data_IF_022519858182
#
_entry.id   IF_022519858182
#
_cell.length_a   1.000
_cell.length_b   1.000
_cell.length_c   1.000
_cell.angle_alpha   90.00
_cell.angle_beta   90.00
_cell.angle_gamma   90.00
#
_symmetry.space_group_name_H-M   'P 1'
#
loop_
_entity.id
_entity.type
_entity.pdbx_description
1 polymer ?
#
# COMPACT_ATOMS: atom_id res chain seq x y z
N UNK A 1 22.87 12.27 -16.14
CA UNK A 1 23.37 11.48 -17.45
C UNK A 1 24.47 11.73 -18.22
N UNK A 2 24.10 12.82 -18.54
CA UNK A 2 25.51 13.07 -19.36
C UNK A 2 27.01 13.11 -18.78
N UNK A 3 26.79 13.50 -17.56
CA UNK A 3 28.26 13.48 -16.68
C UNK A 3 28.34 12.73 -15.84
N UNK A 4 27.28 11.96 -15.22
CA UNK A 4 27.73 10.33 -14.65
C UNK A 4 27.47 11.15 -13.16
N UNK A 5 27.94 12.42 -12.71
CA UNK A 5 27.63 12.34 -11.22
C UNK A 5 27.55 14.09 -11.10
N UNK A 6 26.93 14.95 -9.96
CA UNK A 6 26.79 15.99 -9.34
C UNK A 6 27.78 16.68 -9.22
N UNK A 7 29.52 15.87 -9.18
CA UNK A 7 30.50 16.19 -9.13
C UNK A 7 31.23 16.79 -10.46
N UNK A 8 30.97 16.03 -11.25
CA UNK A 8 31.71 15.55 -12.91
C UNK A 8 30.93 17.04 -13.42
N UNK A 9 29.58 17.24 -13.37
CA UNK A 9 28.86 18.76 -13.37
C UNK A 9 29.46 19.93 -12.85
N UNK A 10 29.91 19.92 -11.34
CA UNK A 10 30.81 21.12 -11.15
C UNK A 10 31.95 20.80 -11.31
N UNK A 11 32.45 20.17 -11.87
CA UNK A 11 33.72 20.17 -12.08
C UNK A 11 33.61 20.49 -13.86
N UNK A 12 33.02 20.50 -14.50
CA UNK A 12 32.93 20.73 -15.95
C UNK A 12 33.00 22.44 -16.62
N UNK A 13 33.37 22.63 -17.46
CA UNK A 13 33.58 23.77 -18.16
C UNK A 13 32.61 24.22 -18.32
N UNK A 14 32.61 25.95 -18.94
CA UNK A 14 31.11 26.13 -19.31
C UNK A 14 30.50 25.56 -21.40
N UNK A 15 31.47 25.42 -21.89
CA UNK A 15 31.29 24.97 -23.17
C UNK A 15 30.65 23.82 -22.61
N UNK A 16 31.37 22.47 -22.05
CA UNK A 16 30.86 21.18 -22.12
C UNK A 16 29.46 21.39 -21.12
N UNK A 17 29.09 22.26 -20.49
CA UNK A 17 27.84 22.24 -20.24
C UNK A 17 26.84 22.52 -20.90
N UNK A 18 27.14 23.57 -22.12
CA UNK A 18 26.47 24.16 -23.17
C UNK A 18 26.28 23.31 -24.12
N UNK A 19 27.69 22.41 -24.93
CA UNK A 19 27.20 21.77 -25.82
C UNK A 19 27.20 20.38 -25.95
N UNK A 20 27.36 19.65 -24.36
CA UNK A 20 27.08 18.34 -24.21
C UNK A 20 25.66 18.18 -23.67
N UNK A 21 25.76 19.01 -22.79
CA UNK A 21 24.17 18.72 -21.70
C UNK A 21 23.30 19.86 -22.33
N UNK A 22 23.68 20.63 -23.23
CA UNK A 22 22.61 21.85 -24.07
C UNK A 22 21.97 22.56 -22.79
N UNK A 23 22.48 22.94 -22.00
CA UNK A 23 22.49 23.86 -21.15
C UNK A 23 22.22 25.66 -21.51
N UNK A 24 21.03 26.32 -21.39
CA UNK A 24 21.17 27.71 -21.46
C UNK A 24 22.46 28.43 -20.67
N UNK A 25 23.22 29.19 -21.78
CA UNK A 25 24.31 30.17 -21.18
C UNK A 25 24.08 30.27 -19.57
N UNK A 26 23.17 31.52 -19.36
CA UNK A 26 22.60 31.73 -17.44
C UNK A 26 22.98 30.08 -17.14
N UNK A 27 22.59 29.32 -17.21
CA UNK A 27 22.11 28.07 -16.26
C UNK A 27 23.90 27.40 -15.93
N UNK A 28 24.75 27.24 -16.89
CA UNK A 28 26.17 26.77 -17.18
C UNK A 28 26.84 27.92 -16.03
N UNK A 29 26.52 29.18 -16.54
CA UNK A 29 26.82 30.32 -15.98
C UNK A 29 26.68 29.71 -13.65
N UNK A 30 25.81 30.10 -14.04
CA UNK A 30 24.81 29.24 -12.43
C UNK A 30 25.63 28.36 -11.52
N UNK A 31 25.74 27.11 -12.51
CA UNK A 31 26.80 26.25 -11.84
C UNK A 31 27.63 26.68 -11.73
N UNK A 32 29.08 26.85 -12.48
CA UNK A 32 29.81 27.38 -12.21
C UNK A 32 30.34 28.28 -11.07
N UNK A 33 29.19 29.54 -10.82
CA UNK A 33 29.60 30.13 -9.69
C UNK A 33 28.92 29.50 -8.49
N UNK A 34 28.99 28.20 -8.58
CA UNK A 34 28.42 27.08 -6.76
C UNK A 34 27.66 28.54 -5.83
N UNK A 35 27.05 29.06 -6.57
CA UNK A 35 26.25 30.02 -5.55
C UNK A 35 25.46 29.42 -4.22
N UNK A 36 24.81 28.01 -4.74
CA UNK A 36 24.07 27.12 -4.08
C UNK A 36 25.16 26.88 -2.92
N UNK A 37 26.23 26.19 -3.15
CA UNK A 37 26.88 25.85 -2.41
C UNK A 37 26.87 26.22 -0.52
N UNK A 38 26.56 27.28 -0.17
CA UNK A 38 26.90 28.17 0.99
C UNK A 38 25.19 27.68 1.49
N UNK A 39 24.35 27.15 0.52
CA UNK A 39 22.90 27.04 1.25
C UNK A 39 22.68 25.69 1.66
N UNK A 40 23.49 24.60 0.59
CA UNK A 40 23.50 23.97 0.64
C UNK A 40 24.28 22.98 2.08
N UNK A 41 25.73 23.97 2.39
CA UNK A 41 26.34 23.34 3.50
C UNK A 41 25.72 23.53 4.70
N UNK A 42 24.57 25.15 4.81
CA UNK A 42 23.54 25.27 5.82
C UNK A 42 22.56 24.03 5.96
N UNK A 43 22.04 23.37 5.19
CA UNK A 43 21.22 22.30 4.83
C UNK A 43 21.52 20.79 5.49
N UNK A 44 22.84 21.06 5.00
CA UNK A 44 23.63 19.07 5.65
C UNK A 44 24.16 19.70 7.08
N UNK A 45 24.69 21.27 7.76
CA UNK A 45 24.38 21.16 9.02
C UNK A 45 22.88 21.40 10.24
N UNK A 46 22.14 21.44 9.36
CA UNK A 46 20.48 21.80 10.00
C UNK A 46 19.95 20.40 10.17
N UNK A 47 20.62 19.47 9.01
CA UNK A 47 19.84 17.82 9.09
C UNK A 47 20.74 17.38 10.39
N UNK A 48 21.98 17.20 9.89
CA UNK A 48 22.98 16.91 10.70
C UNK A 48 22.42 17.53 12.58
N UNK A 49 22.61 18.78 12.57
CA UNK A 49 21.33 18.89 13.97
C UNK A 49 20.39 18.20 14.43
N UNK A 50 19.53 17.88 13.73
CA UNK A 50 17.94 17.70 13.57
C UNK A 50 17.60 16.23 13.65
N UNK A 51 19.31 15.25 13.31
CA UNK A 51 18.77 13.71 12.96
C UNK A 51 18.73 13.35 11.81
N UNK A 52 18.11 14.20 10.50
CA UNK A 52 17.67 13.69 9.52
C UNK A 52 18.68 13.71 8.32
N UNK A 53 18.45 12.23 8.11
CA UNK A 53 19.32 11.88 6.84
C UNK A 53 18.83 12.41 5.53
N UNK A 54 19.86 12.57 4.76
CA UNK A 54 20.03 13.05 3.44
C UNK A 54 19.96 12.30 2.49
N UNK A 55 19.07 11.20 1.72
CA UNK A 55 19.56 10.33 0.61
C UNK A 55 19.43 11.05 -0.71
N UNK A 56 20.34 10.95 -1.50
CA UNK A 56 20.53 11.01 -2.67
C UNK A 56 20.01 10.24 -3.96
N UNK A 57 19.59 10.39 -4.73
CA UNK A 57 19.18 9.31 -5.80
C UNK A 57 20.07 8.45 -6.50
N UNK A 58 21.59 8.57 -6.25
CA UNK A 58 22.16 7.45 -6.13
C UNK A 58 22.79 6.58 -5.32
N UNK A 59 22.17 7.08 -4.02
CA UNK A 59 22.71 6.31 -2.91
C UNK A 59 21.88 4.95 -3.16
N UNK A 60 22.21 3.59 -2.31
CA UNK A 60 21.53 2.59 -2.78
C UNK A 60 20.54 1.85 -1.56
N UNK A 61 20.19 3.32 -0.58
CA UNK A 61 19.25 3.60 -0.06
C UNK A 61 17.75 4.25 -0.38
N UNK A 62 18.14 4.74 -1.60
CA UNK A 62 16.85 5.38 -2.29
C UNK A 62 15.63 4.19 -2.30
N UNK A 63 14.38 4.80 -2.56
CA UNK A 63 13.66 3.48 -3.12
C UNK A 63 14.03 3.27 -4.30
N UNK A 64 14.40 2.18 -4.63
CA UNK A 64 14.22 1.44 -6.12
C UNK A 64 12.96 1.99 -7.10
N UNK A 65 11.77 1.90 -6.67
CA UNK A 65 10.64 1.77 -7.45
C UNK A 65 10.32 3.69 -7.41
N UNK A 66 10.42 4.17 -6.34
CA UNK A 66 10.36 5.98 -7.16
C UNK A 66 11.76 6.41 -7.99
N UNK A 67 12.28 5.68 -7.90
CA UNK A 67 13.81 6.08 -9.09
C UNK A 67 13.25 5.67 -10.18
N UNK A 68 12.50 4.78 -10.69
CA UNK A 68 11.66 4.54 -12.00
C UNK A 68 10.88 5.65 -12.66
N UNK A 69 10.13 6.38 -11.40
CA UNK A 69 9.57 7.51 -12.07
C UNK A 69 9.80 8.50 -12.71
N UNK A 70 9.33 9.05 -13.63
CA UNK A 70 9.73 9.91 -14.94
C UNK A 70 10.18 11.24 -13.74
N UNK A 71 9.73 11.60 -12.87
CA UNK A 71 9.39 13.12 -12.08
C UNK A 71 10.48 13.26 -10.54
N UNK A 72 11.04 12.11 -10.24
CA UNK A 72 11.14 11.57 -8.90
C UNK A 72 12.43 12.73 -8.16
N UNK A 73 12.94 12.58 -6.86
CA UNK A 73 13.13 13.79 -6.48
C UNK A 73 14.75 13.16 -6.26
N UNK A 74 15.82 14.27 -6.81
CA UNK A 74 17.06 13.89 -6.63
C UNK A 74 17.88 13.94 -5.28
N UNK A 75 16.71 14.01 -4.26
CA UNK A 75 16.90 14.06 -2.70
C UNK A 75 15.74 13.86 -1.79
N UNK A 76 15.86 13.18 -1.05
CA UNK A 76 14.81 12.97 0.17
C UNK A 76 15.58 13.12 1.22
N UNK A 77 14.72 13.73 2.30
CA UNK A 77 14.82 14.32 3.34
C UNK A 77 14.72 13.24 4.56
N UNK A 78 15.12 12.23 5.44
CA UNK A 78 14.55 11.23 6.57
C UNK A 78 14.75 11.34 7.92
N UNK A 79 13.23 11.42 8.45
CA UNK A 79 13.55 11.16 9.91
C UNK A 79 12.85 9.93 10.26
N UNK A 80 13.77 9.82 10.91
CA UNK A 80 13.59 8.05 11.86
C UNK A 80 14.40 6.92 11.36
N UNK A 81 13.80 5.91 10.59
CA UNK A 81 14.67 5.17 9.99
C UNK A 81 14.93 4.70 8.32
N UNK A 82 15.61 5.22 7.60
CA UNK A 82 16.11 4.98 5.99
C UNK A 82 16.15 3.62 6.00
N UNK A 83 15.66 2.40 6.68
CA UNK A 83 16.14 1.13 6.31
C UNK A 83 14.87 0.78 6.07
N UNK A 84 13.37 1.49 6.47
CA UNK A 84 12.40 1.08 5.90
C UNK A 84 11.59 1.66 4.61
N UNK A 85 12.33 2.64 4.18
CA UNK A 85 11.99 2.49 2.84
C UNK A 85 12.96 1.33 1.73
N UNK A 86 13.55 0.82 2.27
CA UNK A 86 14.27 -0.49 1.35
C UNK A 86 13.49 -1.63 1.30
N UNK A 87 12.48 -1.51 2.39
CA UNK A 87 11.49 -2.70 2.66
C UNK A 87 10.53 -2.95 1.49
N UNK A 88 9.02 -3.83 1.66
CA UNK A 88 8.02 -4.21 0.29
C UNK A 88 7.07 -3.24 1.18
N UNK A 89 6.97 -1.99 0.47
CA UNK A 89 6.08 -1.07 0.64
C UNK A 89 4.85 -1.09 0.26
N UNK A 90 3.66 -0.79 0.77
CA UNK A 90 2.10 -0.59 1.00
C UNK A 90 1.81 1.31 0.41
N UNK A 91 1.25 1.68 0.03
CA UNK A 91 0.79 3.04 0.28
C UNK A 91 -0.87 2.78 -0.15
N UNK A 92 -1.33 3.62 1.03
CA UNK A 92 -2.47 3.34 1.77
C UNK A 92 -3.24 5.17 1.70
N UNK A 93 -4.25 5.37 1.02
CA UNK A 93 -4.45 6.92 1.20
C UNK A 93 -5.74 6.78 0.89
N UNK A 94 -6.57 7.94 1.39
CA UNK A 94 -8.01 8.29 1.16
C UNK A 94 -8.64 9.56 1.72
N UNK A 95 -9.75 9.99 1.85
CA UNK A 95 -10.11 10.93 2.17
C UNK A 95 -9.82 11.84 3.06
N UNK A 96 -9.95 13.06 3.56
CA UNK A 96 -9.64 13.68 4.95
C UNK A 96 -10.99 13.89 6.18
N UNK A 97 -11.66 13.27 5.76
CA UNK A 97 -12.68 13.26 6.25
C UNK A 97 -13.51 11.93 5.88
N UNK A 98 -12.70 11.11 6.92
CA UNK A 98 -13.39 9.60 7.04
C UNK A 98 -14.16 9.32 7.93
N UNK A 99 -15.12 8.45 6.89
CA UNK A 99 -15.95 7.84 8.11
C UNK A 99 -15.92 6.94 9.20
N UNK A 100 -16.69 6.09 9.83
CA UNK A 100 -16.52 5.44 10.71
C UNK A 100 -16.18 3.74 9.72
N UNK A 101 -16.45 3.68 8.73
CA UNK A 101 -16.47 2.79 7.70
C UNK A 101 -14.77 2.61 7.06
N UNK A 102 -14.81 4.20 6.80
CA UNK A 102 -13.30 4.11 6.23
C UNK A 102 -12.23 3.56 7.66
N UNK A 103 -12.19 4.24 8.40
CA UNK A 103 -11.25 3.67 9.87
C UNK A 103 -11.28 2.30 10.30
N UNK A 104 -13.14 1.46 9.81
CA UNK A 104 -13.13 0.03 10.02
C UNK A 104 -12.30 -0.66 8.91
N UNK A 105 -12.03 0.48 8.04
CA UNK A 105 -11.58 -0.60 6.74
C UNK A 105 -9.52 -0.71 6.68
N UNK A 106 -9.45 0.93 7.12
CA UNK A 106 -8.04 0.88 7.49
C UNK A 106 -7.53 -0.19 8.37
N UNK A 107 -8.21 -0.47 9.34
CA UNK A 107 -8.01 -0.92 10.63
C UNK A 107 -8.25 -2.94 10.23
N UNK A 108 -9.44 -3.37 9.83
CA UNK A 108 -9.01 -4.45 9.07
C UNK A 108 -8.18 -5.01 7.99
N UNK A 109 -8.15 -3.88 6.70
CA UNK A 109 -6.79 -4.04 6.28
C UNK A 109 -5.66 -4.09 6.10
N UNK A 110 -5.05 -3.23 7.63
CA UNK A 110 -3.86 -3.22 8.04
C UNK A 110 -3.56 -4.33 8.67
N UNK A 111 -4.46 -5.08 9.91
CA UNK A 111 -4.43 -6.47 10.30
C UNK A 111 -4.35 -7.11 10.28
N UNK A 112 -5.17 -7.43 8.71
CA UNK A 112 -5.03 -8.69 8.20
C UNK A 112 -4.25 -8.92 7.43
N UNK A 113 -2.98 -7.92 7.02
CA UNK A 113 -1.63 -7.90 6.61
C UNK A 113 -0.80 -8.21 7.59
N UNK A 114 -0.70 -7.34 8.59
CA UNK A 114 0.13 -7.90 9.52
C UNK A 114 0.89 -9.60 10.24
N UNK A 115 -0.68 -10.18 9.50
CA UNK A 115 -0.34 -11.22 10.20
C UNK A 115 -0.10 -12.18 8.57
N UNK A 116 -0.14 -11.89 7.57
CA UNK A 116 0.65 -12.10 6.81
C UNK A 116 1.86 -11.99 6.09
N UNK A 117 2.24 -10.44 6.03
CA UNK A 117 3.47 -10.05 5.19
C UNK A 117 3.91 -9.14 6.46
N UNK A 118 4.46 -9.63 7.27
CA UNK A 118 5.12 -9.06 8.32
C UNK A 118 6.41 -7.73 7.76
N UNK A 119 7.03 -8.34 7.22
CA UNK A 119 7.80 -6.94 6.83
C UNK A 119 7.52 -6.25 5.76
N UNK A 120 6.22 -5.82 5.45
CA UNK A 120 5.89 -5.06 4.82
C UNK A 120 5.71 -3.58 5.79
N UNK A 121 5.82 -2.47 4.79
CA UNK A 121 5.79 -0.91 5.54
C UNK A 121 4.61 -0.15 5.10
N UNK A 122 3.64 0.69 5.94
CA UNK A 122 2.86 1.27 5.55
C UNK A 122 3.17 2.25 4.82
N UNK A 123 2.89 3.04 3.60
CA UNK A 123 3.28 4.60 3.23
C UNK A 123 1.36 5.45 3.20
N UNK A 124 1.73 6.65 3.64
CA UNK A 124 0.85 7.10 3.62
C UNK A 124 0.90 8.69 4.02
N UNK A 125 0.36 9.69 3.92
CA UNK A 125 0.63 11.03 3.75
C UNK A 125 0.58 11.89 5.01
N UNK A 126 0.25 11.15 6.28
CA UNK A 126 0.09 11.61 7.21
C UNK A 126 -0.89 12.84 7.55
N UNK A 127 -1.78 13.18 6.86
CA UNK A 127 -2.98 13.99 6.54
C UNK A 127 -3.78 13.64 7.67
N UNK A 128 -4.93 14.49 7.45
CA UNK A 128 -6.46 13.64 8.63
C UNK A 128 -6.71 13.02 7.65
N UNK A 129 -7.59 12.06 8.66
CA UNK A 129 -8.73 11.17 8.57
C UNK A 129 -7.31 9.88 7.40
N UNK A 130 -7.74 8.97 6.76
CA UNK A 130 -7.52 8.11 6.27
C UNK A 130 -5.80 7.81 6.57
N UNK A 131 -5.12 8.65 5.63
CA UNK A 131 -3.59 8.35 6.20
C UNK A 131 -3.29 8.06 7.42
N UNK A 132 -3.65 9.25 8.48
CA UNK A 132 -3.77 8.83 10.16
C UNK A 132 -4.24 7.68 10.43
N UNK A 133 -5.15 7.33 10.54
CA UNK A 133 -5.93 6.10 10.15
C UNK A 133 -5.07 4.90 9.92
N UNK A 134 -4.43 4.83 8.73
CA UNK A 134 -3.52 4.04 8.52
C UNK A 134 -2.18 3.57 9.23
N UNK A 135 -1.97 4.96 9.45
CA UNK A 135 -0.39 4.85 10.58
C UNK A 135 -0.74 4.38 11.72
N UNK A 136 -1.50 4.92 12.60
CA UNK A 136 -2.22 4.55 13.69
C UNK A 136 -2.46 2.71 13.74
N UNK A 137 -3.12 2.17 12.59
CA UNK A 137 -3.58 0.82 12.64
C UNK A 137 -2.12 -0.20 12.29
N UNK A 138 -1.07 1.02 11.45
CA UNK A 138 0.25 -0.25 11.24
C UNK A 138 0.95 -0.06 12.61
N UNK A 139 0.89 0.97 13.56
CA UNK A 139 1.31 1.28 14.59
C UNK A 139 0.74 0.28 15.98
N UNK A 140 -0.40 0.08 15.87
CA UNK A 140 -1.59 -1.14 16.65
C UNK A 140 -0.70 -2.62 16.55
N UNK A 141 -0.81 -3.05 15.11
CA UNK A 141 -0.74 -3.81 14.64
C UNK A 141 0.99 -3.95 14.23
N UNK A 142 1.96 -3.08 15.00
CA UNK A 142 3.67 -3.97 14.71
C UNK A 142 3.84 -3.50 13.51
N UNK A 143 3.46 -2.96 12.53
CA UNK A 143 3.75 -3.00 11.14
C UNK A 143 4.58 -1.27 11.05
N UNK A 144 6.01 -1.35 10.68
CA UNK A 144 6.92 -0.27 10.58
C UNK A 144 5.53 0.86 9.56
N UNK A 145 5.92 1.92 9.41
CA UNK A 145 4.95 2.94 8.88
C UNK A 145 5.54 4.23 8.50
N UNK A 146 5.66 4.73 7.25
CA UNK A 146 6.21 5.71 6.41
C UNK A 146 5.31 6.85 6.03
N UNK A 147 5.31 7.61 6.75
CA UNK A 147 4.80 8.89 6.09
C UNK A 147 5.85 10.69 5.50
N UNK A 148 4.94 10.17 4.44
CA UNK A 148 5.93 11.20 3.50
C UNK A 148 4.86 12.76 3.22
N UNK A 149 5.40 13.58 4.09
CA UNK A 149 5.00 14.68 4.18
C UNK A 149 4.77 15.87 2.67
N UNK A 150 4.21 17.14 3.01
CA UNK A 150 4.46 18.23 2.08
C UNK A 150 4.96 19.43 2.87
N UNK A 151 5.84 19.32 3.83
CA UNK A 151 6.33 19.91 4.77
C UNK A 151 7.90 19.93 4.93
N UNK A 152 8.81 20.85 5.28
CA UNK A 152 10.02 20.59 5.36
C UNK A 152 10.64 19.84 6.84
N UNK A 153 11.48 19.06 6.79
CA UNK A 153 11.39 18.49 8.16
C UNK A 153 12.40 19.53 8.87
N UNK A 154 12.69 19.92 10.56
CA UNK A 154 11.59 18.49 10.94
C UNK A 154 9.67 18.86 11.56
N UNK A 155 9.90 20.03 10.80
CA UNK A 155 8.01 20.39 11.18
C UNK A 155 7.68 19.40 10.57
N UNK A 156 6.24 18.68 11.72
CA UNK A 156 5.59 18.27 10.81
C UNK A 156 4.06 18.64 10.87
N UNK A 157 3.48 18.80 9.70
CA UNK A 157 2.22 19.35 9.18
C UNK A 157 1.33 18.55 8.80
N UNK A 158 -0.41 18.34 9.01
CA UNK A 158 -0.40 18.84 10.36
C UNK A 158 0.15 19.00 11.80
N UNK A 159 0.45 19.53 12.87
CA UNK A 159 0.99 20.21 13.98
C UNK A 159 0.59 18.96 14.62
N UNK A 160 -0.71 18.77 14.33
CA UNK A 160 -2.08 17.53 15.54
C UNK A 160 -1.26 16.40 15.35
N UNK A 161 -0.28 15.73 14.44
CA UNK A 161 -0.05 14.26 14.50
C UNK A 161 2.08 14.44 14.57
N UNK A 162 2.08 15.30 15.07
CA UNK A 162 3.32 15.11 15.70
C UNK A 162 3.62 13.82 16.76
N UNK A 163 2.53 13.65 17.78
CA UNK A 163 2.80 12.71 18.30
C UNK A 163 2.96 11.45 17.07
N UNK A 164 2.01 11.11 16.57
CA UNK A 164 1.82 10.03 15.65
C UNK A 164 3.13 9.97 15.11
N UNK A 165 3.74 10.95 14.62
CA UNK A 165 4.71 11.04 13.35
C UNK A 165 6.24 10.50 14.73
N UNK A 166 6.36 11.10 15.85
CA UNK A 166 7.32 10.45 17.12
C UNK A 166 7.22 8.92 17.09
N UNK A 167 6.02 8.54 17.08
CA UNK A 167 5.61 7.07 17.45
C UNK A 167 5.92 6.23 16.83
N UNK A 168 5.80 6.16 15.45
CA UNK A 168 5.94 6.09 14.02
C UNK A 168 7.90 5.99 13.80
N UNK A 169 8.19 7.04 14.45
CA UNK A 169 10.25 6.76 14.27
C UNK A 169 10.35 5.79 15.56
N UNK A 170 9.61 5.99 16.38
CA UNK A 170 9.83 5.37 17.60
C UNK A 170 9.97 3.18 17.35
N UNK A 171 8.42 3.32 16.24
CA UNK A 171 8.56 2.14 16.14
C UNK A 171 9.35 1.73 14.60
N UNK A 172 10.24 2.35 14.30
CA UNK A 172 11.16 1.58 12.82
C UNK A 172 10.44 2.18 11.80
N UNK A 173 9.93 3.35 11.70
CA UNK A 173 9.24 3.86 10.91
C UNK A 173 10.15 5.76 10.38
N UNK A 174 9.58 6.31 9.52
CA UNK A 174 10.47 7.25 9.41
C UNK A 174 9.14 8.44 8.62
N UNK A 175 9.61 9.79 9.02
CA UNK A 175 9.21 10.92 8.47
C UNK A 175 10.14 10.93 6.77
N UNK A 176 9.54 11.03 5.68
CA UNK A 176 9.91 11.64 4.42
C UNK A 176 9.41 12.88 4.08
N UNK A 177 10.62 13.98 3.42
CA UNK A 177 10.04 15.07 2.57
C UNK A 177 11.35 14.99 1.50
N UNK A 178 10.53 15.93 0.56
CA UNK A 178 11.50 16.55 -0.58
C UNK A 178 11.65 17.56 -0.27
N UNK A 179 11.50 18.42 0.38
CA UNK A 179 11.54 20.11 0.72
C UNK A 179 12.87 20.42 1.63
N UNK A 180 13.50 20.93 1.55
CA UNK A 180 14.48 21.49 2.12
C UNK A 180 14.21 22.09 3.56
N UNK A 181 14.89 22.73 4.56
CA UNK A 181 14.45 23.30 5.53
C UNK A 181 14.24 24.91 5.41
N UNK A 182 14.62 25.23 4.31
CA UNK A 182 14.40 26.63 3.89
C UNK A 182 12.71 27.22 3.14
N UNK A 183 12.31 25.64 2.72
CA UNK A 183 11.34 26.15 1.78
C UNK A 183 9.97 27.05 2.51
N UNK A 184 9.41 27.72 1.99
CA UNK A 184 8.29 28.14 2.61
C UNK A 184 6.91 27.33 2.51
N UNK A 185 6.37 27.22 3.57
CA UNK A 185 5.24 26.28 3.10
C UNK A 185 4.08 26.90 1.93
N UNK A 186 3.14 25.80 1.08
CA UNK A 186 2.72 26.35 0.13
C UNK A 186 1.62 25.21 -0.53
N UNK A 187 0.60 25.87 -0.10
CA UNK A 187 -0.70 24.42 -0.55
C UNK A 187 -0.36 23.54 -1.18
N UNK A 188 0.67 24.30 -2.54
CA UNK A 188 1.10 23.37 -4.04
C UNK A 188 1.47 21.86 -3.62
N UNK A 189 2.37 22.52 -2.92
CA UNK A 189 3.39 20.61 -2.53
C UNK A 189 2.42 19.79 -1.62
N UNK A 190 1.48 19.67 -1.59
CA UNK A 190 0.18 19.00 -1.06
C UNK A 190 0.00 17.60 -2.37
N UNK A 191 0.03 19.02 -3.86
CA UNK A 191 -0.55 18.21 -5.05
C UNK A 191 0.92 17.37 -5.12
N UNK A 192 1.86 18.04 -5.25
CA UNK A 192 3.54 17.57 -5.84
C UNK A 192 3.97 16.48 -4.84
N UNK A 193 3.61 16.11 -3.82
CA UNK A 193 3.93 15.46 -2.43
C UNK A 193 3.22 14.02 -2.98
N UNK A 194 2.00 13.95 -3.52
CA UNK A 194 1.14 13.01 -4.11
C UNK A 194 2.08 11.73 -5.37
N UNK A 195 2.90 12.56 -6.17
CA UNK A 195 3.72 11.57 -6.48
C UNK A 195 4.56 10.48 -5.87
N UNK A 196 5.21 10.85 -4.97
CA UNK A 196 5.91 10.49 -3.86
C UNK A 196 5.13 9.15 -3.70
N UNK A 197 4.15 9.44 -2.93
CA UNK A 197 3.16 8.50 -2.15
C UNK A 197 2.81 7.23 -3.92
N UNK A 198 2.50 8.02 -4.64
CA UNK A 198 2.18 7.11 -6.12
C UNK A 198 3.60 6.40 -6.04
N UNK A 199 4.83 6.73 -6.16
CA UNK A 199 5.94 6.07 -6.77
C UNK A 199 6.40 5.20 -5.98
N UNK A 200 6.84 5.50 -4.98
CA UNK A 200 7.65 4.97 -3.64
C UNK A 200 6.76 3.26 -3.18
N UNK A 201 5.85 2.69 -3.87
CA UNK A 201 4.93 1.07 -3.48
C UNK A 201 4.66 0.92 -4.69
N UNK A 202 5.24 -0.69 -5.11
CA UNK A 202 4.67 -0.94 -5.80
C UNK A 202 2.59 -1.34 -6.02
N UNK A 203 2.33 -1.14 -5.06
CA UNK A 203 0.62 -0.69 -4.89
C UNK A 203 0.24 0.59 -4.22
N UNK A 204 -0.94 0.54 -4.49
CA UNK A 204 -1.57 1.75 -3.83
C UNK A 204 -2.98 1.43 -3.75
N UNK A 205 -3.49 1.50 -2.14
CA UNK A 205 -5.25 1.22 -1.96
C UNK A 205 -5.58 2.55 -1.78
N UNK A 206 -6.62 2.92 -2.07
CA UNK A 206 -8.00 4.26 -1.50
C UNK A 206 -8.85 3.46 -1.23
N UNK A 207 -8.99 3.66 0.19
CA UNK A 207 -9.71 3.27 1.10
C UNK A 207 -10.74 3.68 1.25
N UNK A 208 -11.13 5.08 0.99
CA UNK A 208 -12.51 6.09 1.10
C UNK A 208 -11.95 7.10 0.29
N UNK A 209 -12.57 7.13 -0.43
CA UNK A 209 -12.44 8.86 -1.27
C UNK A 209 -13.76 9.46 -2.08
N UNK A 210 -14.07 11.19 -2.35
CA UNK A 210 -15.21 11.41 -2.73
C UNK A 210 -14.17 11.13 -4.21
N UNK A 211 -15.34 11.51 -5.44
CA UNK A 211 -14.81 11.81 -6.84
C UNK A 211 -13.56 12.97 -6.88
N UNK A 212 -13.87 13.90 -6.33
CA UNK A 212 -12.62 15.25 -6.36
C UNK A 212 -11.97 15.27 -5.05
N UNK A 213 -11.66 14.13 -4.56
CA UNK A 213 -10.65 13.92 -3.33
C UNK A 213 -9.16 13.88 -4.17
N UNK A 214 -8.62 14.91 -3.32
CA UNK A 214 -7.07 13.99 -3.14
C UNK A 214 -6.16 13.16 -3.23
N UNK A 215 -6.72 12.30 -2.81
CA UNK A 215 -6.45 10.57 -3.07
C UNK A 215 -6.37 10.15 -4.02
N UNK A 216 -7.58 10.97 -5.37
CA UNK A 216 -7.91 10.78 -6.49
C UNK A 216 -6.73 10.83 -7.68
N UNK A 217 -6.09 11.90 -6.98
CA UNK A 217 -5.07 12.72 -7.70
C UNK A 217 -3.89 11.43 -7.16
N UNK A 218 -3.56 11.07 -6.14
CA UNK A 218 -2.81 9.69 -5.86
C UNK A 218 -2.87 8.70 -6.76
N UNK A 219 -3.84 8.15 -6.99
CA UNK A 219 -4.69 7.12 -7.54
C UNK A 219 -4.09 7.50 -9.26
N UNK A 220 -4.19 8.30 -9.60
CA UNK A 220 -4.36 8.59 -11.51
C UNK A 220 -2.47 8.38 -11.41
N UNK A 221 -2.01 9.54 -10.55
CA UNK A 221 0.08 9.08 -10.74
C UNK A 221 -0.07 7.82 -10.35
N UNK A 222 -0.66 6.99 -9.84
CA UNK A 222 0.00 5.38 -9.48
C UNK A 222 -0.59 4.80 -10.63
N UNK A 223 -1.41 5.15 -11.29
CA UNK A 223 -1.66 3.87 -12.84
C UNK A 223 -1.45 4.72 -13.64
N UNK A 224 -0.85 5.77 -13.81
CA UNK A 224 -0.09 6.57 -14.67
C UNK A 224 1.75 5.91 -14.67
N UNK A 225 2.17 5.67 -13.09
CA UNK A 225 3.53 5.05 -13.13
C UNK A 225 2.97 3.47 -13.22
N UNK A 226 2.32 2.79 -13.93
CA UNK A 226 1.90 1.33 -14.16
C UNK A 226 2.17 1.25 -12.47
N UNK A 227 1.47 1.75 -11.05
CA UNK A 227 1.63 0.65 -9.86
C UNK A 227 0.47 -0.10 -9.56
N UNK A 228 0.16 -0.78 -9.11
CA UNK A 228 -1.02 -2.00 -8.55
C UNK A 228 -2.04 -0.56 -8.05
N UNK A 229 -3.30 -0.76 -8.48
CA UNK A 229 -4.36 0.30 -8.13
C UNK A 229 -5.29 -0.60 -7.70
N UNK A 230 -5.69 -0.11 -6.27
CA UNK A 230 -6.74 -0.86 -5.33
C UNK A 230 -7.39 0.00 -5.09
N UNK A 231 -9.06 -0.49 -4.62
CA UNK A 231 -9.54 0.48 -3.87
C UNK A 231 -10.85 -0.45 -2.92
N UNK A 232 -11.38 -0.08 -1.82
CA UNK A 232 -12.00 -0.25 -1.32
C UNK A 232 -14.02 -0.39 -1.19
N UNK A 233 -14.54 -1.07 -1.76
CA UNK A 233 -16.11 -0.70 -1.81
C UNK A 233 -16.73 -0.08 -1.03
N UNK A 234 -17.47 0.62 -1.40
CA UNK A 234 -18.90 1.19 -0.36
C UNK A 234 -20.04 0.90 -0.90
N UNK A 235 -21.22 1.71 -0.28
CA UNK A 235 -22.13 1.51 -0.72
C UNK A 235 -22.34 2.81 -1.91
N UNK A 236 -23.41 2.30 -2.80
CA UNK A 236 -23.57 2.84 -3.82
C UNK A 236 -23.75 4.74 -3.83
N UNK A 237 -24.41 5.13 -2.88
CA UNK A 237 -25.02 6.20 -2.28
C UNK A 237 -23.96 6.85 -1.09
N UNK A 238 -23.18 6.44 -0.72
CA UNK A 238 -22.20 7.15 -0.36
C UNK A 238 -21.30 8.43 -0.78
N UNK A 239 -21.33 9.57 -0.90
CA UNK A 239 -20.72 10.47 -1.33
C UNK A 239 -18.92 10.07 -0.75
N UNK A 240 -18.98 9.79 0.66
CA UNK A 240 -17.39 9.40 0.75
C UNK A 240 -16.89 8.03 0.18
N UNK A 241 -17.65 7.41 -0.37
CA UNK A 241 -17.35 6.24 -1.21
C UNK A 241 -17.34 6.08 -2.72
N UNK A 242 -18.08 7.33 -3.51
CA UNK A 242 -17.98 7.17 -4.79
C UNK A 242 -16.93 7.53 -5.89
N UNK A 243 -15.64 8.01 -5.20
CA UNK A 243 -14.82 7.78 -5.85
C UNK A 243 -13.84 6.34 -6.12
N UNK A 244 -13.64 6.08 -5.04
CA UNK A 244 -13.21 4.63 -4.67
C UNK A 244 -14.66 3.67 -5.89
N UNK A 245 -15.44 3.76 -5.53
CA UNK A 245 -16.46 3.02 -6.47
C UNK A 245 -16.64 3.49 -7.72
N UNK A 246 -15.99 4.69 -8.33
CA UNK A 246 -15.90 4.86 -9.49
C UNK A 246 -14.73 4.08 -10.52
N UNK A 247 -13.62 4.05 -9.31
CA UNK A 247 -12.11 3.71 -9.84
C UNK A 247 -12.61 2.01 -10.00
N UNK A 248 -13.25 0.92 -9.15
CA UNK A 248 -13.81 0.32 -9.57
C UNK A 248 -14.46 -0.05 -10.86
N UNK A 249 -15.88 0.34 -10.79
CA UNK A 249 -16.60 0.73 -12.23
C UNK A 249 -15.57 1.10 -13.31
N UNK A 250 -14.81 1.40 -13.66
CA UNK A 250 -14.30 1.76 -14.56
C UNK A 250 -12.97 1.07 -14.86
N UNK A 251 -13.01 0.10 -14.27
CA UNK A 251 -11.63 -1.11 -14.14
C UNK A 251 -10.33 -0.32 -14.04
N UNK A 252 -10.24 0.70 -13.33
CA UNK A 252 -9.04 1.27 -12.87
C UNK A 252 -8.36 1.11 -11.84
N UNK A 253 -9.15 0.59 -11.04
CA UNK A 253 -8.48 -0.19 -9.63
C UNK A 253 -9.12 -1.61 -9.50
N UNK A 254 -8.77 -2.66 -8.94
CA UNK A 254 -9.11 -3.82 -8.33
C UNK A 254 -9.85 -3.59 -7.51
N UNK A 255 -11.01 -4.19 -7.15
CA UNK A 255 -11.64 -4.16 -5.71
C UNK A 255 -10.87 -5.13 -4.54
N UNK A 256 -10.58 -4.41 -3.49
CA UNK A 256 -10.37 -5.54 -2.01
C UNK A 256 -10.89 -5.26 -0.99
N UNK A 257 -11.57 -5.78 -0.68
CA UNK A 257 -12.64 -6.20 0.84
C UNK A 257 -11.58 -6.83 1.70
N UNK A 258 -10.52 -7.22 1.35
CA UNK A 258 -9.15 -8.05 2.78
C UNK A 258 -8.24 -7.84 2.28
N UNK A 259 -7.15 -7.79 3.50
CA UNK A 259 -5.48 -8.72 3.32
C UNK A 259 -5.49 -9.46 2.55
N UNK A 260 -6.16 -10.43 2.63
CA UNK A 260 -5.89 -11.28 1.74
C UNK A 260 -5.70 -10.84 -0.28
N UNK A 261 -6.66 -10.65 -0.20
CA UNK A 261 -7.41 -9.75 -1.68
C UNK A 261 -5.92 -9.00 -2.18
N UNK A 262 -5.55 -8.02 -1.09
CA UNK A 262 -4.17 -7.07 -1.46
C UNK A 262 -2.83 -7.77 -1.17
N UNK A 263 -2.44 -8.87 -0.66
CA UNK A 263 -1.70 -10.48 -1.07
C UNK A 263 -1.68 -10.56 -2.17
N UNK A 264 -2.94 -11.32 -2.72
CA UNK A 264 -3.26 -11.69 -3.98
C UNK A 264 -2.68 -10.53 -5.20
N UNK A 265 -3.81 -9.37 -5.56
CA UNK A 265 -3.55 -8.89 -6.37
C UNK A 265 -1.78 -8.26 -6.26
N UNK A 266 -0.94 -8.11 -5.10
CA UNK A 266 0.40 -7.44 -5.23
C UNK A 266 1.25 -8.93 -5.04
N UNK A 267 0.53 -9.96 -5.56
CA UNK A 267 0.92 -11.50 -5.64
C UNK A 267 2.60 -11.89 -4.94
N UNK A 268 2.46 -11.77 -3.58
CA UNK A 268 3.44 -11.49 -2.16
C UNK A 268 3.56 -12.97 -1.46
N UNK A 269 1.94 -13.86 -2.05
CA UNK A 269 2.46 -15.19 -1.64
C UNK A 269 3.08 -15.94 -2.89
N UNK A 270 3.37 -15.86 -4.06
CA UNK A 270 4.54 -16.12 -4.89
C UNK A 270 5.68 -15.88 -4.67
N UNK A 271 5.94 -15.45 -3.60
CA UNK A 271 7.03 -15.31 -3.19
C UNK A 271 7.87 -15.62 -1.47
N UNK A 272 7.02 -16.75 -1.32
CA UNK A 272 7.59 -17.26 -0.54
C UNK A 272 8.31 -18.43 -0.64
N UNK A 273 9.58 -18.92 -0.66
CA UNK A 273 10.26 -20.16 -0.60
C UNK A 273 9.53 -21.68 0.16
N UNK A 274 9.16 -22.57 -0.28
CA UNK A 274 8.01 -22.96 0.33
C UNK A 274 6.73 -23.19 0.22
N UNK A 275 5.92 -22.23 0.06
CA UNK A 275 4.18 -22.00 0.31
C UNK A 275 3.67 -22.91 -1.68
N UNK A 276 4.34 -23.55 -1.94
CA UNK A 276 4.14 -24.44 -3.29
C UNK A 276 4.15 -25.92 -2.57
N UNK A 277 4.54 -26.48 -2.00
CA UNK A 277 4.40 -27.66 -1.61
C UNK A 277 3.33 -27.75 0.28
N UNK A 278 3.40 -26.78 0.98
CA UNK A 278 2.50 -26.93 2.47
C UNK A 278 1.59 -25.70 2.21
N UNK A 279 0.31 -25.77 1.58
CA UNK A 279 -0.87 -25.53 2.50
C UNK A 279 -0.83 -26.93 3.81
N UNK A 280 -0.96 -27.01 4.58
CA UNK A 280 -1.82 -27.90 5.32
C UNK A 280 -2.93 -27.68 4.81
N UNK A 281 -3.28 -28.42 3.65
CA UNK A 281 -4.74 -28.93 3.81
C UNK A 281 -5.31 -29.37 5.45
N UNK A 282 -5.68 -28.52 6.71
CA UNK A 282 -6.12 -29.12 7.75
C UNK A 282 -6.39 -30.80 7.13
N UNK A 283 -5.89 -31.66 7.75
CA UNK A 283 -5.96 -33.08 7.55
C UNK A 283 -7.44 -33.66 7.60
N UNK A 284 -8.33 -33.88 6.49
CA UNK A 284 -9.87 -33.78 6.48
C UNK A 284 -10.14 -33.95 7.93
N UNK A 285 -10.38 -33.54 8.87
CA UNK A 285 -11.03 -34.31 10.23
C UNK A 285 -11.24 -35.71 9.53
N UNK A 286 -11.08 -36.54 10.03
CA UNK A 286 -11.55 -38.02 9.69
C UNK A 286 -12.75 -37.94 9.51
N UNK A 287 -13.58 -38.02 8.49
CA UNK A 287 -15.32 -38.17 8.67
C UNK A 287 -15.63 -39.34 9.38
N UNK A 288 -16.70 -39.12 9.88
CA UNK A 288 -17.37 -39.95 10.37
C UNK A 288 -17.86 -41.29 9.85
N UNK A 289 -18.50 -42.18 9.99
CA UNK A 289 -18.82 -43.54 9.41
C UNK A 289 -20.20 -42.87 8.54
N UNK A 290 -21.09 -41.64 8.92
CA UNK A 290 -22.74 -41.29 8.92
C UNK A 290 -22.14 -40.29 7.82
N UNK A 291 -21.10 -39.43 7.71
CA UNK A 291 -21.04 -38.16 6.92
C UNK A 291 -19.79 -39.04 5.60
N UNK A 292 -19.13 -40.11 5.94
CA UNK A 292 -18.95 -41.34 4.58
C UNK A 292 -19.60 -41.47 3.99
N UNK A 293 -20.63 -41.98 4.74
CA UNK A 293 -22.04 -42.52 3.66
C UNK A 293 -23.04 -41.71 2.91
N UNK A 294 -22.79 -40.34 3.82
CA UNK A 294 -23.61 -39.06 2.96
C UNK A 294 -23.14 -38.89 1.80
N UNK A 295 -21.40 -38.57 2.08
CA UNK A 295 -20.73 -38.36 0.56
C UNK A 295 -20.32 -39.53 -0.23
N UNK A 296 -21.22 -40.86 0.19
CA UNK A 296 -21.65 -41.48 -1.29
C UNK A 296 -22.54 -41.78 -1.84
N UNK A 297 -23.90 -40.92 -1.46
CA UNK A 297 -24.80 -40.25 -2.31
C UNK A 297 -24.42 -39.65 -3.41
N UNK A 298 -23.69 -38.36 -3.15
CA UNK A 298 -23.15 -38.24 -4.43
C UNK A 298 -22.69 -38.95 -5.41
N UNK A 299 -23.28 -38.91 -6.88
CA UNK A 299 -23.26 -39.94 -7.61
C UNK A 299 -22.15 -39.24 -8.96
N UNK A 300 -22.49 -38.02 -8.82
CA UNK A 300 -21.42 -37.19 -9.66
C UNK A 300 -20.88 -35.82 -9.31
N UNK A 301 -20.56 -35.37 -9.75
CA UNK A 301 -19.78 -33.74 -9.00
C UNK A 301 -21.12 -32.48 -9.54
N UNK A 302 -21.93 -32.86 -9.64
CA UNK A 302 -22.93 -32.04 -10.24
C UNK A 302 -23.65 -31.63 -9.17
N UNK A 303 -24.59 -30.05 -8.72
CA UNK A 303 -24.77 -29.85 -7.76
C UNK A 303 -26.19 -31.16 -7.53
N UNK A 304 -26.80 -31.66 -6.23
CA UNK A 304 -27.82 -32.02 -5.92
C UNK A 304 -28.74 -31.45 -4.56
N UNK A 305 -29.68 -31.48 -4.81
CA UNK A 305 -30.55 -31.18 -3.52
C UNK A 305 -30.57 -31.62 -2.44
N UNK A 306 -31.06 -31.18 -1.29
CA UNK A 306 -31.03 -31.47 0.15
C UNK A 306 -32.42 -32.65 -0.07
N UNK A 307 -33.42 -32.41 -0.68
CA UNK A 307 -34.49 -33.28 -0.87
C UNK A 307 -34.23 -34.63 -1.76
N UNK A 308 -33.52 -34.35 -2.42
CA UNK A 308 -33.21 -35.53 -2.85
C UNK A 308 -31.51 -36.48 -1.98
N UNK A 309 -31.04 -36.08 -1.52
CA UNK A 309 -29.81 -36.26 -1.16
C UNK A 309 -31.01 -37.29 0.38
N UNK A 310 -32.17 -36.48 1.41
CA UNK A 310 -32.76 -37.58 1.72
C UNK A 310 -33.00 -38.48 1.34
N UNK A 311 -33.84 -38.39 -0.08
CA UNK A 311 -34.28 -39.18 -0.67
C UNK A 311 -33.13 -40.52 -0.74
N UNK A 312 -31.90 -40.05 -1.06
CA UNK A 312 -30.41 -41.11 -1.23
C UNK A 312 -30.41 -42.05 -0.15
N UNK A 313 -30.25 -41.35 1.20
CA UNK A 313 -29.52 -41.74 2.27
C UNK A 313 -30.37 -42.07 3.21
N UNK A 314 -31.78 -41.72 3.00
CA UNK A 314 -32.97 -42.19 3.91
C UNK A 314 -32.50 -41.72 4.90
N UNK A 315 -32.46 -40.41 5.17
CA UNK A 315 -32.21 -39.51 6.87
C UNK A 315 -33.05 -38.56 6.55
N UNK A 316 -33.18 -38.18 7.92
CA UNK A 316 -34.62 -37.23 8.14
C UNK A 316 -33.94 -35.52 7.81
N UNK A 317 -34.61 -35.08 7.60
CA UNK A 317 -33.73 -33.72 7.26
C UNK A 317 -32.98 -32.63 7.92
N UNK A 318 -33.43 -32.64 9.29
CA UNK A 318 -32.63 -32.46 10.38
C UNK A 318 -31.29 -33.23 10.68
N UNK A 319 -31.61 -34.09 10.49
CA UNK A 319 -30.22 -35.69 10.35
C UNK A 319 -29.33 -35.21 9.57
N UNK A 320 -30.10 -35.26 8.15
CA UNK A 320 -28.84 -34.54 7.30
C UNK A 320 -28.03 -33.28 7.00
N UNK A 321 -29.43 -32.46 7.53
CA UNK A 321 -28.53 -30.74 7.83
C UNK A 321 -27.35 -30.90 8.81
N UNK A 322 -27.40 -31.31 9.63
CA UNK A 322 -26.32 -31.75 11.07
C UNK A 322 -24.71 -32.56 10.08
N UNK A 323 -24.97 -33.42 9.31
CA UNK A 323 -23.89 -33.93 8.66
C UNK A 323 -23.60 -33.43 7.38
N UNK A 324 -24.46 -32.35 6.78
CA UNK A 324 -23.97 -31.05 5.73
C UNK A 324 -23.10 -30.22 6.11
N UNK A 325 -23.77 -30.06 7.38
CA UNK A 325 -22.81 -28.63 7.91
C UNK A 325 -21.97 -29.13 8.10
N UNK A 326 -21.63 -30.45 8.71
CA UNK A 326 -20.24 -31.40 9.57
C UNK A 326 -18.80 -31.57 7.80
N UNK A 327 -19.74 -32.01 7.38
CA UNK A 327 -18.82 -32.09 5.85
C UNK A 327 -18.54 -30.49 5.16
N UNK A 328 -19.70 -29.73 5.13
CA UNK A 328 -18.87 -28.38 4.65
C UNK A 328 -17.85 -27.73 5.50
N UNK A 329 -18.15 -27.78 6.86
CA UNK A 329 -17.02 -27.41 8.18
C UNK A 329 -15.64 -28.34 7.57
N UNK A 330 -15.38 -29.34 7.24
CA UNK A 330 -14.83 -30.42 6.88
C UNK A 330 -14.28 -30.20 5.23
N UNK A 331 -14.77 -29.23 4.57
CA UNK A 331 -14.48 -29.38 3.02
C UNK A 331 -14.73 -30.19 2.31
N UNK A 332 -15.71 -31.01 2.75
CA UNK A 332 -16.10 -31.91 1.59
C UNK A 332 -16.85 -31.90 0.94
N UNK A 333 -18.10 -30.76 1.15
CA UNK A 333 -18.75 -30.57 0.34
C UNK A 333 -19.02 -28.91 0.32
N UNK A 334 -20.10 -28.04 -0.67
CA UNK A 334 -20.42 -26.83 -0.81
C UNK A 334 -21.68 -27.02 -0.70
N UNK A 335 -21.92 -25.42 0.04
CA UNK A 335 -23.37 -25.67 -0.37
C UNK A 335 -23.55 -24.40 -1.20
N UNK A 336 -24.56 -24.47 -2.01
CA UNK A 336 -24.88 -24.00 -3.52
C UNK A 336 -26.91 -23.07 -3.24
N UNK A 337 -26.81 -21.59 -3.84
CA UNK A 337 -28.28 -21.36 -4.22
C UNK A 337 -29.26 -21.91 -4.03
N UNK A 338 -30.73 -22.19 -3.48
CA UNK A 338 -31.15 -23.36 -4.01
C UNK A 338 -31.04 -24.63 -2.83
N UNK A 339 -30.93 -24.81 -1.85
CA UNK A 339 -30.56 -25.62 -1.48
C UNK A 339 -30.19 -26.75 -1.80
N UNK A 340 -29.34 -26.89 -2.36
CA UNK A 340 -28.05 -27.57 -3.24
C UNK A 340 -27.08 -27.93 -2.67
N UNK A 341 -26.59 -28.71 -2.90
CA UNK A 341 -25.15 -29.08 -2.05
C UNK A 341 -24.23 -30.12 -3.73
N UNK A 342 -23.13 -29.52 -3.55
CA UNK A 342 -21.85 -30.11 -4.46
C UNK A 342 -20.89 -30.70 -3.38
N UNK A 343 -20.19 -31.75 -3.95
CA UNK A 343 -18.97 -32.80 -3.99
C UNK A 343 -17.63 -31.63 -4.46
N UNK A 344 -17.22 -31.92 -3.05
CA UNK A 344 -15.89 -31.17 -3.53
C UNK A 344 -14.11 -32.01 -3.56
N UNK A 345 -14.45 -33.10 -3.09
CA UNK A 345 -13.49 -34.69 -2.48
C UNK A 345 -13.42 -35.79 -2.82
#
# INVERSE_FOLDING_TARGET
DVFGSAEAVFSASADELIEKARLRPELARAILQKKAFADAEREVKHCRKHGIEIIASTDAQYPALLRETADYPHVLYVLGSPEALGKTTLTMVGTRRMTPYGQQMADRLIGELADRVADTVIVSGLAFGIDTACHRAALAFGMPTVGIIASALPGITPAQHTAVARDMIEHGGAVVSELHSQTRQNGNFYHSRNRLLAGISGGTVVVESPVEGGSMDTARLADGYNRMLMAVPGRATDFASAGTNLLIRTQRAQMVCTGEDIVREMMWDQNRPGDLIDRPTAAPAALTRDEEGLLGCFRTDDPISAEELCELSGLGFGELSALLLGLEMAGAVRQLPGNRYMKLI
#
